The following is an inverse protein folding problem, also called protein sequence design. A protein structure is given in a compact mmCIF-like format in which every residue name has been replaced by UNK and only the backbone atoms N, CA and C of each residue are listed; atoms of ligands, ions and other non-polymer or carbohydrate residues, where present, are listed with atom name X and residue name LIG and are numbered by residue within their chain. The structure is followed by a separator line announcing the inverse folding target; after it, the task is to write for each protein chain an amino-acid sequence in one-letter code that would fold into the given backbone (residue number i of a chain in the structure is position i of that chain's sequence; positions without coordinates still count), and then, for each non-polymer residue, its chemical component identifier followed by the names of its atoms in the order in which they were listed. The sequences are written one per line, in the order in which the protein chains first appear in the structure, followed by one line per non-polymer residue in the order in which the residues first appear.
data_IF_966543259233
#
_entry.id   IF_966543259233
#
_cell.length_a   1.000
_cell.length_b   1.000
_cell.length_c   1.000
_cell.angle_alpha   90.00
_cell.angle_beta   90.00
_cell.angle_gamma   90.00
#
_symmetry.space_group_name_H-M   'P 1'
#
loop_
_entity.id
_entity.type
_entity.pdbx_description
1 polymer ?
#
# COMPACT_ATOMS: atom_id res chain seq x y z
N UNK A 1 -6.35 -23.81 1.68
CA UNK A 1 -6.94 -23.07 0.53
C UNK A 1 -6.09 -21.82 0.44
N UNK A 2 -5.92 -21.54 -0.93
CA UNK A 2 -4.86 -20.26 -1.40
C UNK A 2 -5.96 -19.05 -1.07
N UNK A 3 -4.90 -18.16 -0.76
CA UNK A 3 -5.37 -16.44 -0.59
C UNK A 3 -5.20 -16.20 -2.12
N UNK A 4 -6.08 -15.30 -2.51
CA UNK A 4 -5.93 -14.50 -3.32
C UNK A 4 -4.94 -13.85 -3.60
N UNK A 5 -4.61 -13.97 -5.27
CA UNK A 5 -2.72 -13.36 -5.17
C UNK A 5 -3.01 -11.41 -4.68
N UNK A 6 -3.93 -11.19 -4.88
CA UNK A 6 -3.37 -9.91 -4.67
C UNK A 6 -3.77 -9.45 -2.72
N UNK A 7 -3.85 -9.87 -2.21
CA UNK A 7 -3.59 -9.82 -0.52
C UNK A 7 -1.97 -9.62 -0.28
N UNK A 8 -1.94 -8.77 0.70
CA UNK A 8 -1.06 -8.50 0.83
C UNK A 8 0.10 -8.92 1.95
N UNK A 9 1.04 -9.12 1.68
CA UNK A 9 2.21 -9.63 3.00
C UNK A 9 3.09 -8.86 3.62
N UNK A 10 3.86 -8.06 2.60
CA UNK A 10 4.20 -6.89 3.19
C UNK A 10 4.45 -5.73 2.25
N UNK A 11 4.53 -4.62 3.49
CA UNK A 11 4.94 -3.42 2.27
C UNK A 11 6.03 -2.61 3.00
N UNK A 12 6.69 -1.87 2.29
CA UNK A 12 7.34 -0.69 2.60
C UNK A 12 7.07 0.58 1.56
N UNK A 13 7.41 1.67 3.02
CA UNK A 13 7.03 3.21 2.44
C UNK A 13 7.91 3.83 1.78
N UNK A 14 8.15 4.29 1.32
CA UNK A 14 9.44 5.34 0.56
C UNK A 14 9.74 6.42 0.31
N UNK A 15 10.52 7.39 0.72
CA UNK A 15 10.53 8.44 0.96
C UNK A 15 10.22 9.34 -0.55
N UNK A 16 9.79 8.85 -1.61
CA UNK A 16 9.43 9.35 -2.57
C UNK A 16 7.70 9.21 -2.89
N UNK A 17 7.13 8.90 -1.66
CA UNK A 17 5.65 8.55 -1.70
C UNK A 17 5.32 7.32 -2.78
N UNK A 18 5.70 6.10 -2.84
CA UNK A 18 5.82 4.72 -3.01
C UNK A 18 5.63 4.15 -1.92
N UNK A 19 4.94 2.48 -2.50
CA UNK A 19 4.67 1.70 -1.86
C UNK A 19 5.55 0.60 -2.41
N UNK A 20 6.10 -0.54 -2.10
CA UNK A 20 6.84 -1.71 -2.78
C UNK A 20 5.83 -2.67 -1.80
N UNK A 21 4.90 -3.02 -2.43
CA UNK A 21 4.24 -3.81 -1.91
C UNK A 21 4.70 -5.64 -2.61
N UNK A 22 4.73 -6.47 -1.37
CA UNK A 22 4.72 -7.84 -1.88
C UNK A 22 3.50 -8.34 -1.61
N UNK A 23 2.68 -9.47 -2.29
CA UNK A 23 1.64 -10.30 -2.17
C UNK A 23 1.79 -11.41 -2.04
N UNK A 24 0.67 -12.31 -1.98
CA UNK A 24 0.61 -13.63 -1.08
C UNK A 24 1.12 -14.62 -2.43
N UNK A 25 0.80 -14.20 -4.03
CA UNK A 25 1.00 -15.15 -4.78
C UNK A 25 2.34 -14.62 -5.57
N UNK A 26 3.65 -13.45 -4.47
CA UNK A 26 4.97 -13.86 -4.64
C UNK A 26 5.00 -12.47 -5.60
N UNK A 27 4.02 -12.25 -6.09
CA UNK A 27 3.89 -10.75 -6.86
C UNK A 27 4.48 -9.38 -6.11
N UNK A 28 5.45 -8.71 -6.56
CA UNK A 28 5.85 -7.43 -6.08
C UNK A 28 5.64 -6.47 -7.02
N UNK A 29 4.56 -5.44 -6.47
CA UNK A 29 4.60 -3.67 -7.09
C UNK A 29 4.95 -2.65 -6.21
N UNK A 30 4.88 -1.73 -7.34
CA UNK A 30 4.90 -0.42 -6.62
C UNK A 30 3.82 0.25 -6.97
N UNK A 31 3.09 1.08 -5.90
CA UNK A 31 2.29 1.70 -5.91
C UNK A 31 2.32 3.32 -5.70
N UNK A 32 2.55 4.07 -6.71
CA UNK A 32 2.33 5.48 -6.40
C UNK A 32 1.49 6.24 -5.39
N UNK A 33 1.89 6.72 -4.57
CA UNK A 33 1.08 7.19 -3.35
C UNK A 33 0.73 8.34 -3.77
N UNK A 34 0.82 9.20 -4.26
CA UNK A 34 0.93 10.78 -4.20
C UNK A 34 -0.23 11.21 -4.80
N UNK A 35 -1.18 10.18 -6.15
CA UNK A 35 -2.63 11.25 -6.05
C UNK A 35 -3.38 10.64 -4.65
N UNK A 36 -3.24 9.90 -3.80
CA UNK A 36 -3.85 9.71 -2.96
C UNK A 36 -3.84 11.09 -1.73
N UNK A 37 -2.68 12.20 -1.93
CA UNK A 37 -2.62 13.23 -1.13
C UNK A 37 -3.53 14.25 -1.41
N UNK A 38 -4.17 14.55 -2.72
CA UNK A 38 -5.40 15.24 -2.79
C UNK A 38 -6.69 14.51 -2.37
N UNK A 39 -6.94 13.72 -1.70
CA UNK A 39 -7.87 13.21 -0.97
C UNK A 39 -8.15 13.66 0.35
N UNK A 40 -8.97 14.09 0.48
CA UNK A 40 -9.46 14.90 2.27
C UNK A 40 -8.78 13.25 3.26
N UNK A 41 -9.77 12.19 2.42
CA UNK A 41 -9.38 11.26 3.56
C UNK A 41 -8.09 10.59 4.09
N UNK A 42 -7.13 10.70 3.09
CA UNK A 42 -5.92 10.50 3.12
C UNK A 42 -4.84 11.61 3.09
N UNK A 43 -5.38 12.88 3.97
CA UNK A 43 -4.61 13.58 4.46
C UNK A 43 -3.09 14.13 5.21
N UNK A 44 -3.75 13.13 5.70
CA UNK A 44 -2.49 12.57 7.09
C UNK A 44 -1.29 11.99 6.37
N UNK A 45 -1.74 11.44 5.30
CA UNK A 45 -0.33 11.19 4.31
C UNK A 45 0.34 12.11 3.85
N UNK A 46 -0.20 13.40 3.77
CA UNK A 46 1.03 14.81 3.56
C UNK A 46 1.90 14.50 4.52
N UNK A 47 1.80 14.02 5.43
CA UNK A 47 3.26 14.08 6.58
C UNK A 47 3.82 12.82 5.91
N UNK A 48 4.96 13.05 5.36
CA UNK A 48 6.25 12.12 5.30
C UNK A 48 6.34 10.84 6.66
N UNK A 49 6.58 11.50 7.43
CA UNK A 49 6.97 10.57 8.89
C UNK A 49 5.80 9.82 8.79
N UNK A 50 4.67 9.96 9.27
CA UNK A 50 3.34 9.49 8.94
C UNK A 50 3.10 8.46 8.04
N UNK A 51 3.16 9.00 6.52
CA UNK A 51 3.70 7.84 5.32
C UNK A 51 4.24 6.70 5.73
N UNK A 52 5.39 6.73 6.36
CA UNK A 52 6.49 5.44 6.31
C UNK A 52 6.36 5.18 7.49
N UNK A 53 4.99 5.07 7.99
CA UNK A 53 4.57 4.18 9.13
C UNK A 53 3.67 3.22 8.80
N UNK A 54 3.37 3.31 7.21
CA UNK A 54 2.50 1.86 6.85
C UNK A 54 2.84 1.08 7.29
N UNK A 55 2.08 -0.12 7.21
CA UNK A 55 2.19 -1.31 7.82
C UNK A 55 1.51 -2.58 6.99
N UNK A 56 1.52 -3.90 6.98
CA UNK A 56 0.92 -4.59 6.03
C UNK A 56 -0.39 -5.58 7.48
N UNK A 57 -1.47 -5.34 7.09
CA UNK A 57 -1.68 -5.83 8.39
C UNK A 57 -3.43 -6.46 7.61
N UNK A 58 -3.90 -7.55 7.93
CA UNK A 58 -5.46 -8.36 7.94
C UNK A 58 -5.59 -8.21 5.84
N UNK A 59 -4.14 -8.47 5.73
CA UNK A 59 -3.76 -8.76 4.17
C UNK A 59 -4.15 -7.34 2.93
N UNK A 60 -4.19 -6.28 3.62
CA UNK A 60 -3.97 -4.53 3.18
C UNK A 60 -3.28 -3.69 3.50
N UNK A 61 -2.93 -2.46 3.31
CA UNK A 61 -1.87 -1.69 3.60
C UNK A 61 -2.61 -0.38 5.02
N UNK A 62 -2.28 -0.72 6.04
CA UNK A 62 -2.71 0.12 6.64
C UNK A 62 -1.54 1.62 7.12
N UNK A 63 -2.17 2.62 7.61
CA UNK A 63 -1.61 3.59 8.77
C UNK A 63 -2.19 3.44 10.15
N UNK A 64 -2.93 3.39 10.25
CA UNK A 64 -4.09 3.51 11.47
C UNK A 64 -5.00 2.69 10.89
N UNK A 65 -5.87 2.44 12.18
CA UNK A 65 -7.38 1.92 12.66
C UNK A 65 -8.35 2.97 11.32
N UNK A 66 -7.96 4.36 10.76
CA UNK A 66 -9.03 5.20 10.14
C UNK A 66 -8.62 4.95 8.77
N UNK A 67 -7.15 4.68 8.50
CA UNK A 67 -6.50 5.15 7.05
C UNK A 67 -5.92 3.79 6.93
N UNK A 68 -6.51 3.07 5.55
CA UNK A 68 -6.21 1.84 5.03
C UNK A 68 -6.51 1.97 3.52
N UNK A 69 -6.26 1.09 2.57
CA UNK A 69 -6.30 0.99 0.79
C UNK A 69 -6.50 -0.45 0.84
N UNK A 70 -7.25 -0.38 -0.11
CA UNK A 70 -8.03 -1.72 -0.66
C UNK A 70 -6.75 -2.60 -1.35
N UNK A 71 -6.10 -3.85 -0.72
CA UNK A 71 -5.29 -4.28 -1.47
C UNK A 71 -5.63 -4.69 -2.86
N UNK A 72 -6.93 -4.99 -3.27
CA UNK A 72 -7.03 -5.14 -4.95
C UNK A 72 -6.66 -3.72 -5.21
N UNK A 73 -7.02 -2.64 -5.20
CA UNK A 73 -6.86 -1.31 -5.59
C UNK A 73 -5.27 -1.62 -6.01
N UNK A 74 -4.66 -1.62 -4.94
CA UNK A 74 -3.08 -1.57 -5.05
C UNK A 74 -2.31 -2.83 -6.07
N UNK A 75 -3.14 -4.13 -5.99
CA UNK A 75 -2.67 -5.00 -6.83
C UNK A 75 -3.17 -4.82 -8.55
N UNK A 76 -4.06 -3.70 -8.64
CA UNK A 76 -4.19 -3.66 -10.23
C UNK A 76 -3.43 -1.75 -10.56
N UNK A 77 -3.35 -1.21 -9.77
CA UNK A 77 -2.79 0.33 -9.91
C UNK A 77 -1.26 0.12 -9.86
N UNK A 78 -0.92 -0.52 -8.72
CA UNK A 78 0.72 -1.06 -9.37
C UNK A 78 1.62 -1.59 -9.83
N UNK A 79 2.37 -0.97 -10.14
CA UNK A 79 3.42 -1.81 -11.58
C UNK A 79 4.58 -3.14 -10.59
N UNK A 80 4.48 -3.65 -11.83
CA UNK A 80 4.94 -5.07 -11.15
C UNK A 80 6.57 -4.41 -11.06
N UNK A 81 7.48 -5.12 -10.03
CA UNK A 81 8.75 -5.21 -9.86
C UNK A 81 9.10 -6.96 -10.27
N UNK A 82 10.89 -5.99 -11.18
CA UNK A 82 10.92 -7.43 -11.56
C UNK A 82 12.29 -7.53 -10.69
#
# INVERSE_FOLDING_TARGET
MNNPVWVVDSVEAREDYTLLITFSGGVRKIYDARPLLAKPIYAALNNLAFFMGATAECGTVIWNDDIDIAPEHLYECGVPVQ
#
